data_IF_456224668481
#
_entry.id   IF_456224668481
#
_cell.length_a   1.000
_cell.length_b   1.000
_cell.length_c   1.000
_cell.angle_alpha   90.00
_cell.angle_beta   90.00
_cell.angle_gamma   90.00
#
_symmetry.space_group_name_H-M   'P 1'
#
loop_
_entity.id
_entity.type
_entity.pdbx_description
1 polymer ?
#
# COMPACT_ATOMS: atom_id res chain seq x y z
N UNK A 1 35.22 -23.31 10.75
CA UNK A 1 34.27 -22.55 11.80
C UNK A 1 33.84 -21.39 11.65
N UNK A 2 33.07 -21.76 11.17
CA UNK A 2 31.91 -20.02 10.51
C UNK A 2 32.09 -19.10 11.76
N UNK A 3 31.81 -17.59 11.60
CA UNK A 3 30.71 -17.11 10.95
C UNK A 3 31.25 -15.45 10.72
N UNK A 4 31.37 -15.31 9.54
CA UNK A 4 29.65 -14.89 8.67
C UNK A 4 29.62 -13.20 9.12
N UNK A 5 30.34 -12.25 8.54
CA UNK A 5 30.04 -11.08 8.38
C UNK A 5 28.59 -10.82 8.07
N UNK A 6 27.34 -10.28 8.32
CA UNK A 6 26.16 -10.48 7.20
C UNK A 6 25.76 -8.96 7.56
N UNK A 7 26.77 -8.06 6.03
CA UNK A 7 26.95 -7.04 5.79
C UNK A 7 25.62 -6.95 5.23
N UNK A 8 24.43 -6.14 5.84
CA UNK A 8 23.62 -5.85 5.25
C UNK A 8 23.77 -5.52 4.04
N UNK A 9 23.11 -6.38 3.00
CA UNK A 9 23.41 -5.72 1.36
C UNK A 9 22.24 -4.57 1.73
N UNK A 10 23.41 -3.71 1.17
CA UNK A 10 22.90 -2.32 0.49
C UNK A 10 21.60 -2.80 -0.09
N UNK A 11 20.30 -2.71 -0.60
CA UNK A 11 19.74 -2.93 -1.89
C UNK A 11 20.48 -2.62 -3.14
N UNK A 12 20.68 -3.53 -3.85
CA UNK A 12 21.65 -2.98 -5.29
C UNK A 12 20.59 -1.98 -5.65
N UNK A 13 20.48 -0.67 -5.74
CA UNK A 13 19.80 0.19 -6.18
C UNK A 13 20.21 -0.13 -8.31
N UNK A 14 19.00 -1.01 -8.05
CA UNK A 14 19.05 -1.61 -9.95
C UNK A 14 18.42 0.00 -10.04
N UNK A 15 18.86 0.51 -11.27
CA UNK A 15 18.77 1.56 -11.89
C UNK A 15 17.62 1.94 -12.98
N UNK A 16 16.53 1.13 -12.56
CA UNK A 16 15.38 1.37 -13.54
C UNK A 16 13.74 1.77 -12.21
N UNK A 17 13.86 2.18 -10.86
CA UNK A 17 12.98 2.28 -10.12
C UNK A 17 11.96 3.18 -10.71
N UNK A 18 10.95 2.59 -11.61
CA UNK A 18 9.84 3.85 -11.76
C UNK A 18 9.68 4.63 -10.80
N UNK A 19 8.67 5.73 -11.15
CA UNK A 19 8.17 6.80 -10.16
C UNK A 19 7.24 6.38 -8.87
N UNK A 20 6.40 5.31 -9.70
CA UNK A 20 5.62 5.08 -8.99
C UNK A 20 6.13 3.98 -7.86
N UNK A 21 7.23 2.90 -8.34
CA UNK A 21 7.54 2.21 -7.47
C UNK A 21 8.43 2.68 -6.22
N UNK A 22 9.07 4.19 -6.83
CA UNK A 22 9.67 4.94 -5.01
C UNK A 22 8.50 5.24 -4.27
N UNK A 23 7.72 5.59 -5.14
CA UNK A 23 6.22 6.32 -4.12
C UNK A 23 5.46 5.20 -3.28
N UNK A 24 5.65 3.67 -3.66
CA UNK A 24 4.96 2.87 -3.47
C UNK A 24 5.45 2.44 -2.59
N UNK A 25 7.29 2.48 -2.45
CA UNK A 25 8.45 2.23 -1.48
C UNK A 25 8.31 3.03 0.16
N UNK A 26 8.34 4.59 -0.36
CA UNK A 26 8.26 5.46 0.58
C UNK A 26 6.63 5.30 1.41
N UNK A 27 5.73 4.79 0.94
CA UNK A 27 4.32 4.79 1.54
C UNK A 27 4.51 3.36 2.48
N UNK A 28 4.64 2.36 1.74
CA UNK A 28 5.16 1.08 2.75
C UNK A 28 6.37 1.28 3.84
N UNK A 29 7.15 2.52 3.70
CA UNK A 29 7.87 2.47 4.76
C UNK A 29 7.43 3.22 5.83
N UNK A 30 6.89 3.86 5.62
CA UNK A 30 5.99 5.07 6.20
C UNK A 30 4.69 4.59 7.10
N UNK A 31 3.78 3.91 6.35
CA UNK A 31 2.95 2.92 7.09
C UNK A 31 3.07 2.32 7.79
N UNK A 32 4.08 1.51 7.62
CA UNK A 32 4.02 0.18 8.99
C UNK A 32 4.64 0.78 10.16
N UNK A 33 4.86 2.31 10.54
CA UNK A 33 5.23 2.91 11.15
C UNK A 33 4.32 3.65 12.27
N UNK A 34 3.33 3.57 11.08
CA UNK A 34 1.84 4.24 11.70
C UNK A 34 0.80 3.99 12.01
N UNK A 35 0.07 4.29 13.28
CA UNK A 35 -1.34 4.02 13.80
C UNK A 35 -2.22 4.08 12.41
N UNK A 36 -2.64 2.50 12.06
CA UNK A 36 -3.52 2.18 11.13
C UNK A 36 -4.75 3.17 10.40
N UNK A 37 -5.03 4.01 11.60
CA UNK A 37 -6.12 5.18 11.10
C UNK A 37 -5.68 6.54 10.10
N UNK A 38 -4.00 6.57 10.43
CA UNK A 38 -3.61 7.46 9.84
C UNK A 38 -2.53 7.21 7.81
N UNK A 39 -3.07 5.87 8.05
CA UNK A 39 -2.24 5.18 6.49
C UNK A 39 -3.54 5.61 5.24
N UNK A 40 -5.05 6.08 5.63
CA UNK A 40 -4.99 6.60 4.72
C UNK A 40 -5.28 7.76 4.01
N UNK A 41 -4.86 8.80 5.40
CA UNK A 41 -4.55 10.49 5.12
C UNK A 41 -3.56 10.39 4.24
N UNK A 42 -2.27 9.78 5.00
CA UNK A 42 -1.19 9.98 4.22
C UNK A 42 -1.06 9.34 2.62
N UNK A 43 -1.76 8.52 2.28
CA UNK A 43 -1.88 7.79 0.95
C UNK A 43 -2.43 8.70 0.10
N UNK A 44 -3.93 9.61 1.13
CA UNK A 44 -4.32 10.84 0.39
C UNK A 44 -3.31 12.29 -0.38
N UNK A 45 -2.99 11.91 0.91
CA UNK A 45 -1.97 13.63 0.95
C UNK A 45 -0.42 13.06 -0.24
N UNK A 46 0.11 11.77 -0.12
CA UNK A 46 1.08 11.34 -1.26
C UNK A 46 0.28 11.58 -2.61
N UNK A 47 -0.83 10.96 -2.68
CA UNK A 47 -1.74 10.90 -4.32
C UNK A 47 -1.97 12.12 -5.02
N UNK A 48 -2.54 13.01 -3.83
CA UNK A 48 -2.64 14.56 -3.79
C UNK A 48 -1.10 15.29 -4.33
N UNK A 49 0.20 15.09 -4.03
CA UNK A 49 1.48 15.17 -4.44
C UNK A 49 1.81 15.04 -5.51
N UNK A 50 1.30 14.25 -6.01
CA UNK A 50 1.59 13.69 -7.60
C UNK A 50 0.45 13.87 -8.35
N UNK A 51 -0.38 14.77 -8.01
CA UNK A 51 -1.40 15.54 -8.92
C UNK A 51 -2.83 14.55 -9.18
N UNK A 52 -3.11 13.67 -8.57
CA UNK A 52 -4.65 12.80 -8.05
C UNK A 52 -5.12 13.68 -7.51
N UNK A 53 -6.29 13.42 -7.72
CA UNK A 53 -7.90 14.01 -7.15
C UNK A 53 -8.68 12.87 -7.19
N UNK A 54 -9.94 13.48 -6.52
CA UNK A 54 -10.56 12.03 -5.97
C UNK A 54 -10.63 10.55 -5.62
N UNK A 55 -9.27 11.12 -4.42
CA UNK A 55 -8.97 9.42 -4.07
C UNK A 55 -10.33 8.80 -3.57
N UNK A 56 -10.31 7.88 -3.55
CA UNK A 56 -11.22 6.75 -3.35
C UNK A 56 -10.11 5.17 -2.95
N UNK A 57 -9.72 5.10 -1.45
CA UNK A 57 -9.13 3.76 -1.14
C UNK A 57 -10.30 2.57 -0.62
N UNK A 58 -10.58 1.71 -1.03
CA UNK A 58 -10.98 0.34 -0.77
C UNK A 58 -10.26 -1.14 -0.21
N UNK A 59 -10.45 -1.45 1.30
CA UNK A 59 -9.89 -2.26 1.57
C UNK A 59 -10.68 -3.82 1.40
N UNK A 60 -9.88 -5.02 1.04
CA UNK A 60 -10.50 -5.87 0.94
C UNK A 60 -11.01 -6.82 2.12
N UNK A 61 -12.27 -7.27 1.92
CA UNK A 61 -12.50 -8.17 3.24
C UNK A 61 -11.82 -9.51 3.47
N UNK A 62 -11.80 -9.66 4.81
CA UNK A 62 -10.91 -11.07 5.42
C UNK A 62 -10.91 -11.68 4.19
N UNK A 63 -12.66 -12.17 3.32
CA UNK A 63 -12.39 -13.48 2.26
C UNK A 63 -11.95 -12.89 1.07
N UNK A 64 -11.62 -12.14 1.03
CA UNK A 64 -10.97 -11.19 -0.62
C UNK A 64 -12.21 -11.18 -2.05
N UNK A 65 -13.32 -11.39 -1.40
CA UNK A 65 -14.95 -11.55 -2.54
C UNK A 65 -15.17 -10.01 -3.05
N UNK A 66 -14.69 -9.10 -1.51
CA UNK A 66 -15.40 -7.58 -1.75
C UNK A 66 -14.39 -6.16 -0.89
N UNK A 67 -14.30 -5.37 -2.14
CA UNK A 67 -14.07 -4.15 -1.58
C UNK A 67 -14.58 -3.17 -0.51
N UNK A 68 -14.46 -2.77 0.33
CA UNK A 68 -14.79 -2.09 1.23
C UNK A 68 -14.54 -0.38 0.83
N UNK A 69 -15.09 0.16 0.62
CA UNK A 69 -14.69 2.10 1.23
C UNK A 69 -13.93 1.88 1.97
N UNK A 70 -12.95 3.01 2.40
CA UNK A 70 -12.82 2.94 3.27
C UNK A 70 -12.65 4.62 3.99
N UNK A 71 -13.83 5.17 4.91
CA UNK A 71 -13.93 6.37 5.44
C UNK A 71 -12.79 7.17 5.80
N UNK A 72 -12.63 8.51 5.11
CA UNK A 72 -11.48 8.98 5.87
C UNK A 72 -11.81 10.26 5.46
N UNK A 73 -10.72 11.50 5.68
CA UNK A 73 -10.23 13.03 5.62
C UNK A 73 -9.22 12.63 4.58
N UNK A 74 -9.80 13.66 3.39
CA UNK A 74 -8.94 13.71 1.99
C UNK A 74 -9.67 12.62 1.31
N UNK A 75 -10.67 11.72 1.36
CA UNK A 75 -11.40 10.45 0.73
C UNK A 75 -12.40 10.45 -0.07
N UNK A 76 -12.88 10.30 -1.18
CA UNK A 76 -13.97 10.83 -2.08
C UNK A 76 -15.26 9.50 -1.23
N UNK A 77 -16.07 9.92 -0.86
CA UNK A 77 -17.21 8.82 -0.61
C UNK A 77 -17.23 7.34 -1.99
N UNK A 78 -17.17 6.46 -1.77
CA UNK A 78 -17.06 5.05 -2.39
C UNK A 78 -17.93 4.27 -1.98
N UNK A 79 -18.52 3.53 -2.82
CA UNK A 79 -19.43 2.17 -2.47
C UNK A 79 -18.82 0.47 -2.80
N UNK A 80 -19.42 -0.08 -1.65
CA UNK A 80 -18.58 -1.79 -1.75
C UNK A 80 -18.73 -1.99 -3.37
N UNK A 81 -17.73 -2.96 -3.51
CA UNK A 81 -17.70 -3.55 -4.98
C UNK A 81 -17.13 -4.57 -4.48
N UNK A 82 -16.64 -5.90 -5.81
CA UNK A 82 -16.64 -7.18 -5.76
C UNK A 82 -15.13 -7.11 -6.12
N UNK A 83 -14.66 -7.61 -6.13
CA UNK A 83 -13.50 -7.63 -6.27
C UNK A 83 -12.75 -8.20 -7.36
N UNK A 84 -12.02 -7.18 -8.03
CA UNK A 84 -11.51 -7.92 -9.29
C UNK A 84 -11.06 -9.10 -9.37
N UNK A 85 -10.34 -9.54 -8.47
CA UNK A 85 -9.41 -10.11 -8.14
C UNK A 85 -10.22 -11.59 -7.73
N UNK A 86 -9.82 -12.92 -7.97
CA UNK A 86 -10.28 -14.13 -7.14
C UNK A 86 -9.22 -14.25 -6.14
N UNK A 87 -10.05 -14.80 -4.81
CA UNK A 87 -8.97 -15.32 -3.73
C UNK A 87 -8.09 -16.18 -3.87
N UNK A 88 -7.17 -15.48 -3.50
CA UNK A 88 -5.93 -16.05 -3.20
C UNK A 88 -5.20 -16.69 -2.18
N UNK A 89 -5.89 -18.03 -2.29
CA UNK A 89 -5.44 -18.88 -1.40
C UNK A 89 -6.36 -19.33 -0.27
N UNK A 90 -7.28 -20.39 -0.83
CA UNK A 90 -7.16 -21.61 0.74
C UNK A 90 -5.68 -22.58 0.55
N UNK A 91 -4.64 -22.20 1.23
CA UNK A 91 -3.47 -23.19 1.53
C UNK A 91 -4.52 -24.67 2.18
N UNK A 92 -4.93 -25.29 1.52
CA UNK A 92 -5.90 -26.59 2.56
C UNK A 92 -4.77 -27.56 3.08
#
# INVERSE_FOLDING_TARGET
MAEGEREHGRPDVDRSEGFGERLLGVLLDRAHQMPPQLIAPLIAEEVAGVGGRDVSIHLQDYEQLVLVPLPGRGLTEAESSRSPTPPRGRLS
#
